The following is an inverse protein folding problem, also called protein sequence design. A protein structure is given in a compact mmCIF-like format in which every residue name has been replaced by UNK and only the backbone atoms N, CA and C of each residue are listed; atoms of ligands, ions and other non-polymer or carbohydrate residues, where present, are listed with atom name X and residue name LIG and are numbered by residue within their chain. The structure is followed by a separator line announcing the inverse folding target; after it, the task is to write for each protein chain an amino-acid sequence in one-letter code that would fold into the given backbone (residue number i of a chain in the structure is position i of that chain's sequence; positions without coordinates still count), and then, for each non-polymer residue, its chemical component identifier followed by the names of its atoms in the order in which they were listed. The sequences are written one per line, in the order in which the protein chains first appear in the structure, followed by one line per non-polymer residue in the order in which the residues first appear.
data_IF_339149462292
#
_entry.id   IF_339149462292
#
_cell.length_a   1.000
_cell.length_b   1.000
_cell.length_c   1.000
_cell.angle_alpha   90.00
_cell.angle_beta   90.00
_cell.angle_gamma   90.00
#
_symmetry.space_group_name_H-M   'P 1'
#
loop_
_entity.id
_entity.type
_entity.pdbx_description
1 polymer ?
#
# COMPACT_ATOMS: atom_id res chain seq x y z
N UNK A 1 -14.72 3.76 -9.47
CA UNK A 1 -13.18 4.22 -9.09
C UNK A 1 -12.46 4.95 -9.74
N UNK A 2 -12.04 5.90 -9.51
CA UNK A 2 -10.94 6.78 -10.21
C UNK A 2 -9.60 5.88 -10.65
N UNK A 3 -8.76 6.98 -11.17
CA UNK A 3 -7.32 5.62 -11.63
C UNK A 3 -6.54 5.12 -10.36
N UNK A 4 -6.44 6.19 -9.57
CA UNK A 4 -5.97 5.77 -8.21
C UNK A 4 -6.30 5.22 -7.38
N UNK A 5 -7.59 5.11 -7.36
CA UNK A 5 -8.53 4.22 -6.41
C UNK A 5 -8.34 2.77 -6.96
N UNK A 6 -8.26 2.22 -8.25
CA UNK A 6 -7.84 1.41 -8.75
C UNK A 6 -6.59 0.88 -8.64
N UNK A 7 -5.34 1.86 -8.91
CA UNK A 7 -4.14 1.66 -8.23
C UNK A 7 -4.27 1.19 -7.00
N UNK A 8 -4.74 1.43 -5.70
CA UNK A 8 -4.33 1.99 -4.83
C UNK A 8 -5.43 0.23 -3.74
N UNK A 9 -6.31 -0.32 -4.57
CA UNK A 9 -7.04 -1.62 -4.25
C UNK A 9 -6.51 -2.60 -4.79
N UNK A 10 -5.37 -2.35 -6.26
CA UNK A 10 -4.24 -3.53 -6.43
C UNK A 10 -3.03 -3.47 -5.82
N UNK A 11 -2.80 -2.51 -5.21
CA UNK A 11 -1.43 -2.64 -4.50
C UNK A 11 -1.76 -3.26 -3.30
N UNK A 12 -2.90 -2.82 -2.21
CA UNK A 12 -3.47 -3.10 -0.94
C UNK A 12 -4.06 -4.85 -1.39
N UNK A 13 -4.08 -5.22 -2.20
CA UNK A 13 -5.18 -6.69 -2.32
C UNK A 13 -3.78 -7.43 -2.70
N UNK A 14 -3.00 -6.96 -3.95
CA UNK A 14 -1.36 -7.75 -4.03
C UNK A 14 -0.53 -8.37 -2.76
N UNK A 15 -0.29 -6.64 -1.46
CA UNK A 15 0.54 -7.20 -0.82
C UNK A 15 -0.18 -7.95 0.45
N UNK A 16 -1.63 -8.21 0.36
CA UNK A 16 -2.26 -8.84 1.51
C UNK A 16 -1.93 -10.36 0.63
N UNK A 17 -2.06 -10.84 -0.64
CA UNK A 17 -1.80 -11.67 -1.22
C UNK A 17 -0.51 -12.44 -1.03
N UNK A 18 0.43 -11.22 -1.32
CA UNK A 18 1.84 -11.88 -0.63
C UNK A 18 2.01 -12.01 0.53
N UNK A 19 1.79 -11.33 1.28
CA UNK A 19 1.74 -11.50 3.09
C UNK A 19 0.85 -13.04 3.58
N UNK A 20 -0.15 -13.11 3.11
CA UNK A 20 -0.72 -14.64 3.10
C UNK A 20 0.16 -15.91 2.75
N UNK A 21 1.06 -15.90 1.30
CA UNK A 21 1.24 -16.80 0.33
C UNK A 21 3.02 -16.43 0.96
N UNK A 22 3.18 -15.75 1.80
CA UNK A 22 4.81 -15.65 2.58
C UNK A 22 4.32 -16.24 4.45
N UNK A 23 3.09 -16.67 4.48
CA UNK A 23 2.84 -17.07 5.93
C UNK A 23 2.69 -15.54 6.74
N UNK A 24 2.87 -14.49 6.69
CA UNK A 24 3.24 -13.59 7.50
C UNK A 24 2.25 -13.64 8.72
N UNK A 25 2.86 -13.09 10.20
CA UNK A 25 2.44 -13.25 11.32
C UNK A 25 0.60 -12.19 11.40
N UNK A 26 1.13 -11.60 10.54
CA UNK A 26 -0.12 -10.27 10.10
C UNK A 26 -0.50 -10.24 8.52
N UNK A 27 -1.87 -10.67 8.27
CA UNK A 27 -2.37 -10.80 6.92
C UNK A 27 -3.40 -9.27 7.02
N UNK A 28 -3.48 -8.41 6.70
CA UNK A 28 -4.49 -7.36 6.58
C UNK A 28 -5.60 -8.42 6.42
N UNK A 29 -7.12 -7.71 6.44
CA UNK A 29 -8.34 -7.71 6.13
C UNK A 29 -8.53 -7.91 4.57
N UNK A 30 -9.38 -7.69 3.96
CA UNK A 30 -9.66 -7.41 2.45
C UNK A 30 -9.60 -6.15 2.60
N UNK A 31 -9.77 -5.98 1.28
CA UNK A 31 -9.78 -4.03 1.13
C UNK A 31 -11.23 -3.43 1.27
N UNK A 32 -12.41 -4.13 1.16
CA UNK A 32 -13.72 -3.59 1.04
C UNK A 32 -14.35 -3.97 2.74
N UNK A 33 -13.32 -4.49 3.37
CA UNK A 33 -13.44 -4.72 5.03
C UNK A 33 -12.59 -3.46 6.01
N UNK A 34 -12.39 -2.86 5.42
CA UNK A 34 -11.15 -1.66 5.77
C UNK A 34 -11.95 -0.79 6.32
N UNK A 35 -11.68 0.25 6.91
CA UNK A 35 -12.44 1.63 7.31
C UNK A 35 -12.12 2.29 6.58
N UNK A 36 -13.01 3.11 5.89
CA UNK A 36 -13.08 4.42 5.11
C UNK A 36 -12.09 5.24 5.34
N UNK A 37 -11.78 5.77 6.46
CA UNK A 37 -10.66 6.60 7.21
C UNK A 37 -9.09 6.22 6.49
N UNK A 38 -8.88 4.66 6.76
CA UNK A 38 -8.04 3.66 6.10
C UNK A 38 -7.61 3.64 4.47
N UNK A 39 -8.97 3.73 4.03
CA UNK A 39 -8.68 3.48 2.68
C UNK A 39 -8.63 4.53 1.86
N UNK A 40 -9.01 5.78 2.63
CA UNK A 40 -8.50 7.31 1.89
C UNK A 40 -7.29 7.83 2.22
N UNK A 41 -6.58 7.46 3.58
CA UNK A 41 -5.52 7.53 3.55
C UNK A 41 -4.25 6.76 2.56
N UNK A 42 -5.18 5.53 2.31
CA UNK A 42 -3.83 4.43 1.89
C UNK A 42 -4.35 4.91 0.28
N UNK A 43 -4.96 5.81 -0.13
CA UNK A 43 -5.29 6.56 -1.71
C UNK A 43 -4.61 7.44 -1.76
N UNK A 44 -3.95 8.51 -0.58
CA UNK A 44 -3.57 9.14 -0.67
C UNK A 44 -1.68 8.84 -0.73
N UNK A 45 -1.60 7.67 -0.42
CA UNK A 45 0.06 7.09 -0.43
C UNK A 45 0.08 6.39 -1.92
N UNK A 46 -1.01 5.66 -2.66
CA UNK A 46 -0.57 5.26 -3.60
C UNK A 46 -0.43 6.51 -4.67
N UNK A 47 -1.34 7.84 -4.15
CA UNK A 47 -1.19 8.87 -5.39
C UNK A 47 0.22 9.66 -5.33
N UNK A 48 0.67 9.51 -4.38
CA UNK A 48 2.16 9.95 -4.16
C UNK A 48 3.14 8.82 -4.80
N UNK A 49 2.96 7.27 -4.35
CA UNK A 49 4.25 6.38 -4.86
C UNK A 49 3.77 5.94 -6.68
N UNK A 50 2.79 6.81 -7.13
CA UNK A 50 2.77 6.58 -8.28
C UNK A 50 3.03 8.07 -9.32
N UNK A 51 3.18 8.93 -8.61
CA UNK A 51 3.80 10.48 -9.13
C UNK A 51 5.30 10.48 -8.89
N UNK A 52 6.01 11.19 -9.72
CA UNK A 52 7.24 11.57 -10.02
C UNK A 52 8.01 11.74 -8.52
N UNK A 53 7.31 12.12 -7.51
CA UNK A 53 8.21 12.34 -5.89
C UNK A 53 7.97 10.74 -5.40
N UNK A 54 7.76 9.48 -5.85
CA UNK A 54 7.71 8.63 -5.24
C UNK A 54 8.95 7.97 -4.27
N UNK A 55 9.09 7.79 -3.33
CA UNK A 55 10.33 6.63 -3.17
C UNK A 55 10.41 5.17 -3.34
N UNK A 56 11.19 4.97 -3.86
CA UNK A 56 12.18 3.59 -4.13
C UNK A 56 12.85 3.19 -2.72
N UNK A 57 12.67 3.64 -1.90
CA UNK A 57 13.79 3.11 -0.69
C UNK A 57 12.71 2.22 0.09
N UNK A 58 12.78 1.12 0.36
CA UNK A 58 11.48 0.64 1.72
C UNK A 58 11.67 0.93 2.99
N UNK A 59 13.04 1.17 3.45
CA UNK A 59 12.98 2.16 4.76
C UNK A 59 12.21 3.42 5.10
N UNK A 60 12.66 4.38 4.08
CA UNK A 60 11.70 5.41 3.45
C UNK A 60 9.83 5.32 3.69
N UNK A 61 9.55 4.13 3.03
CA UNK A 61 8.32 3.73 3.09
C UNK A 61 7.77 3.23 3.88
N UNK A 62 8.74 2.31 4.81
CA UNK A 62 8.21 2.07 6.29
C UNK A 62 8.07 2.99 7.13
N UNK A 63 8.93 3.99 7.00
CA UNK A 63 9.05 5.04 8.07
C UNK A 63 7.94 6.13 8.08
N UNK A 64 7.64 6.41 6.79
CA UNK A 64 6.02 6.81 6.34
C UNK A 64 5.06 6.16 7.04
N UNK A 65 4.90 4.75 6.64
CA UNK A 65 3.96 4.31 6.95
C UNK A 65 3.47 4.02 8.68
N UNK A 66 4.79 4.31 9.57
CA UNK A 66 5.03 4.45 10.73
C UNK A 66 4.05 5.48 11.56
N UNK A 67 4.95 6.57 11.11
CA UNK A 67 4.29 7.96 11.23
C UNK A 67 3.09 8.13 10.96
N UNK A 68 2.35 7.42 9.88
CA UNK A 68 0.96 7.36 9.43
C UNK A 68 0.36 6.82 10.96
N UNK A 69 0.72 5.40 10.83
CA UNK A 69 0.01 4.69 11.63
C UNK A 69 0.09 5.50 13.13
N UNK A 70 1.10 6.01 13.94
CA UNK A 70 1.68 6.95 14.79
C UNK A 70 0.53 8.14 15.11
N UNK A 71 0.30 8.94 13.68
CA UNK A 71 -0.90 9.79 13.78
C UNK A 71 -2.39 9.36 13.71
N UNK A 72 -2.33 8.12 13.26
CA UNK A 72 -3.84 7.68 13.61
C UNK A 72 -3.74 6.98 14.87
N UNK A 73 -3.28 7.06 15.48
CA UNK A 73 -3.32 6.74 17.33
C UNK A 73 -2.73 5.66 17.48
N UNK A 74 -2.27 4.67 16.15
CA UNK A 74 -1.27 3.59 17.44
C UNK A 74 0.24 3.24 18.01
N UNK A 75 0.40 2.63 18.23
CA UNK A 75 0.83 2.13 19.31
C UNK A 75 1.86 1.02 18.94
N UNK A 76 2.88 0.80 19.61
CA UNK A 76 3.86 -0.20 19.57
C UNK A 76 3.68 -1.16 20.55
N UNK A 77 4.10 -2.20 20.47
CA UNK A 77 3.30 -3.61 21.39
C UNK A 77 3.57 -4.88 20.60
N UNK A 78 3.77 -6.09 21.13
CA UNK A 78 4.82 -7.11 20.93
C UNK A 78 3.63 -7.88 19.97
N UNK A 79 2.24 -7.77 20.43
CA UNK A 79 1.13 -8.28 19.92
C UNK A 79 -0.04 -7.18 19.34
N UNK A 80 -0.08 -7.87 17.82
CA UNK A 80 -1.43 -6.81 16.72
C UNK A 80 -2.89 -7.08 17.57
N UNK A 81 -3.29 -5.86 17.57
CA UNK A 81 -4.55 -5.94 18.33
C UNK A 81 -5.14 -4.12 17.94
N UNK A 82 -5.92 -4.74 16.56
CA UNK A 82 -6.73 -3.43 15.64
C UNK A 82 -7.40 -3.03 16.51
N UNK A 83 -8.30 -3.42 17.45
CA UNK A 83 -9.24 -2.68 18.64
C UNK A 83 -8.77 -1.41 19.84
N UNK A 84 -7.35 -2.27 20.20
CA UNK A 84 -6.31 -1.30 21.00
C UNK A 84 -5.37 -0.12 19.84
N UNK A 85 -5.12 -0.21 18.26
CA UNK A 85 -4.66 0.13 17.67
C UNK A 85 -2.81 -0.39 18.16
N UNK A 86 -2.84 -1.21 18.44
CA UNK A 86 -1.68 -1.92 18.25
C UNK A 86 -0.53 -2.47 17.59
N UNK A 87 0.36 -2.51 17.28
CA UNK A 87 1.03 -3.54 15.99
C UNK A 87 2.90 -3.34 16.18
N UNK A 88 3.30 -4.99 16.25
CA UNK A 88 4.69 -4.61 16.52
C UNK A 88 5.68 -3.54 15.63
N UNK A 89 4.93 -4.18 14.63
CA UNK A 89 6.03 -3.10 13.14
C UNK A 89 6.24 -1.78 13.45
N UNK A 90 6.09 -1.23 14.51
CA UNK A 90 6.07 0.00 14.46
C UNK A 90 7.45 0.16 15.58
N UNK A 91 8.06 0.36 15.13
CA UNK A 91 9.91 0.09 15.35
C UNK A 91 10.56 0.83 14.01
N UNK A 92 11.70 1.16 14.57
CA UNK A 92 13.02 0.99 13.30
C UNK A 92 13.12 0.47 12.36
N UNK A 93 13.39 0.59 10.60
CA UNK A 93 12.99 -0.56 9.74
C UNK A 93 14.67 -1.54 9.99
N UNK A 94 15.81 -1.29 10.97
CA UNK A 94 16.87 -2.03 11.04
C UNK A 94 16.36 -3.17 12.51
N UNK A 95 15.12 -2.68 13.55
CA UNK A 95 14.63 -3.52 14.17
C UNK A 95 13.61 -4.33 13.80
N UNK A 96 12.88 -4.37 12.56
CA UNK A 96 12.06 -5.45 11.33
C UNK A 96 12.96 -6.81 11.08
N UNK A 97 12.19 -7.65 11.42
CA UNK A 97 12.64 -9.18 10.94
C UNK A 97 12.38 -9.20 9.66
N UNK A 98 13.43 -10.63 8.95
CA UNK A 98 13.72 -9.79 7.32
C UNK A 98 12.62 -10.35 6.55
N UNK A 99 11.27 -11.19 7.46
CA UNK A 99 9.75 -10.98 6.63
C UNK A 99 9.16 -9.32 6.14
N UNK A 100 9.30 -9.05 7.59
CA UNK A 100 8.52 -7.65 7.27
C UNK A 100 9.35 -6.65 6.47
N UNK A 101 10.81 -6.37 6.93
CA UNK A 101 11.42 -5.91 5.43
C UNK A 101 11.06 -5.93 3.92
N UNK A 102 10.70 -7.38 4.10
CA UNK A 102 11.08 -8.12 2.26
C UNK A 102 9.60 -7.66 2.13
N UNK A 103 8.33 -7.54 3.12
CA UNK A 103 6.90 -6.88 2.75
C UNK A 103 7.27 -5.39 2.29
N UNK A 104 7.65 -4.57 2.69
CA UNK A 104 8.66 -3.21 2.30
C UNK A 104 8.66 -3.15 0.83
N UNK A 105 9.65 -3.82 0.60
CA UNK A 105 10.23 -4.29 -0.77
C UNK A 105 9.06 -4.81 -1.53
N UNK A 106 8.25 -5.47 -1.42
CA UNK A 106 7.52 -6.14 -2.40
C UNK A 106 6.20 -4.84 -2.40
N UNK A 107 5.73 -4.04 -1.22
CA UNK A 107 5.24 -3.01 -1.44
C UNK A 107 6.11 -1.85 -2.77
N UNK A 108 7.05 -1.56 -2.10
CA UNK A 108 7.75 -1.00 -3.65
C UNK A 108 7.42 -1.70 -4.68
N UNK A 109 7.64 -2.52 -5.06
CA UNK A 109 7.53 -3.47 -6.16
C UNK A 109 6.13 -2.94 -7.02
N UNK A 110 5.09 -3.49 -6.16
CA UNK A 110 3.57 -3.07 -6.53
C UNK A 110 3.35 -1.85 -6.64
N UNK A 111 3.87 -0.89 -6.10
CA UNK A 111 3.86 0.48 -6.39
C UNK A 111 4.36 0.66 -7.84
N UNK A 112 5.71 0.21 -8.41
CA UNK A 112 5.59 0.38 -9.38
C UNK A 112 5.49 -0.38 -10.98
N UNK A 113 4.52 -1.66 -10.40
CA UNK A 113 3.63 -2.39 -10.90
C UNK A 113 2.25 -1.25 -11.12
N UNK A 114 2.04 -1.10 -10.77
CA UNK A 114 0.66 -0.23 -10.26
C UNK A 114 0.43 1.54 -10.98
N UNK A 115 1.73 1.75 -10.94
CA UNK A 115 2.28 3.37 -11.61
C UNK A 115 2.89 2.94 -13.38
N UNK A 116 3.31 2.03 -13.53
CA UNK A 116 3.07 1.74 -15.22
C UNK A 116 2.37 0.53 -15.96
N UNK A 117 1.15 0.10 -15.06
CA UNK A 117 0.68 -0.55 -15.62
C UNK A 117 -0.94 -0.62 -15.92
N UNK A 118 -1.22 0.29 -14.66
CA UNK A 118 -2.26 0.49 -14.41
C UNK A 118 -2.62 1.98 -14.66
N UNK A 119 -3.42 2.50 -15.67
CA UNK A 119 -3.06 3.92 -16.69
C UNK A 119 -4.98 3.92 -16.59
N UNK A 120 -5.57 5.12 -17.21
CA UNK A 120 -6.28 5.09 -18.05
C UNK A 120 -6.53 5.36 -19.63
N UNK A 121 -7.29 4.46 -19.68
CA UNK A 121 -7.48 3.77 -21.60
C UNK A 121 -7.46 4.82 -22.30
N UNK A 122 -6.62 4.60 -23.38
CA UNK A 122 -6.00 5.70 -24.33
C UNK A 122 -7.73 5.62 -25.21
N UNK A 123 -8.61 6.97 -25.10
CA UNK A 123 -9.44 7.28 -25.66
C UNK A 123 -8.73 7.43 -27.26
N UNK A 124 -8.90 6.14 -27.87
CA UNK A 124 -8.75 6.16 -29.59
C UNK A 124 -10.26 6.37 -30.28
N UNK A 125 -9.85 8.20 -30.63
CA UNK A 125 -10.82 8.87 -31.37
C UNK A 125 -11.04 7.73 -32.76
N UNK A 126 -12.51 7.20 -32.64
CA UNK A 126 -12.68 6.78 -34.17
C UNK A 126 -12.60 7.78 -34.99
N UNK A 127 -11.70 7.68 -35.80
CA UNK A 127 -11.45 8.18 -37.03
C UNK A 127 -12.99 8.87 -37.87
N UNK A 128 -12.94 9.89 -38.13
CA UNK A 128 -14.64 10.15 -39.05
C UNK A 128 -14.19 9.14 -39.84
N UNK A 129 -15.26 8.28 -40.45
CA UNK A 129 -15.36 7.53 -41.59
C UNK A 129 -15.16 7.88 -42.75
N UNK A 130 -13.87 7.68 -43.25
CA UNK A 130 -13.39 8.03 -44.97
C UNK A 130 -15.19 7.88 -46.02
N UNK A 131 -15.40 9.13 -46.84
CA UNK A 131 -16.41 8.77 -47.52
C UNK A 131 -15.91 8.27 -48.94
#
# INVERSE_FOLDING_TARGET
MNLTERQAEFVYEAARMAAYAAQAPIVPDAWEDREQEFRDQFVEVIHLQCSPQRSSSPEELHGSWVQAYRTMGWVYGEKYDRSKKVHPDLVPYDQLGQLEQDKDAVFVALCEIARQWIYEPVQTELAPGGK
#
